data_IF_745589546792
#
_entry.id   IF_745589546792
#
_cell.length_a   1.000
_cell.length_b   1.000
_cell.length_c   1.000
_cell.angle_alpha   90.00
_cell.angle_beta   90.00
_cell.angle_gamma   90.00
#
_symmetry.space_group_name_H-M   'P 1'
#
loop_
_entity.id
_entity.type
_entity.pdbx_description
1 polymer ?
#
# COMPACT_ATOMS: atom_id res chain seq x y z
N UNK A 1 6.14 2.41 12.15
CA UNK A 1 6.24 1.73 10.98
C UNK A 1 7.33 1.59 9.95
N UNK A 2 7.44 2.60 9.16
CA UNK A 2 9.15 2.51 8.35
C UNK A 2 10.48 2.41 9.41
N UNK A 3 10.63 3.06 10.19
CA UNK A 3 11.30 2.96 11.20
C UNK A 3 11.61 1.23 11.88
N UNK A 4 10.82 0.63 11.96
CA UNK A 4 11.16 -0.67 12.51
C UNK A 4 11.19 -1.75 11.38
N UNK A 5 11.46 -0.95 10.36
CA UNK A 5 11.77 -2.14 8.79
C UNK A 5 13.35 -1.38 8.31
N UNK A 6 14.15 -0.42 9.17
CA UNK A 6 15.28 -0.06 8.84
C UNK A 6 14.98 1.29 8.11
N UNK A 7 13.83 1.76 7.36
CA UNK A 7 13.18 2.72 6.51
C UNK A 7 13.89 4.35 7.43
N UNK A 8 14.73 5.16 7.07
CA UNK A 8 14.55 6.37 7.70
C UNK A 8 13.70 7.58 6.70
N UNK A 9 13.89 8.58 6.84
CA UNK A 9 13.42 9.62 6.03
C UNK A 9 13.82 9.72 4.72
N UNK A 10 15.29 9.54 4.25
CA UNK A 10 15.56 9.78 2.94
C UNK A 10 14.83 8.45 2.28
N UNK A 11 14.91 7.04 2.69
CA UNK A 11 13.89 6.26 2.15
C UNK A 11 12.72 6.57 1.70
N UNK A 12 11.76 7.68 3.08
CA UNK A 12 10.35 7.48 2.84
C UNK A 12 9.72 7.64 1.41
N UNK A 13 10.21 8.37 0.17
CA UNK A 13 9.76 8.90 -0.95
C UNK A 13 10.50 7.32 -1.95
N UNK A 14 11.08 6.65 -1.38
CA UNK A 14 10.97 4.85 -1.91
C UNK A 14 9.95 4.21 -1.77
N UNK A 15 9.96 3.87 -0.21
CA UNK A 15 8.66 3.04 0.31
C UNK A 15 7.61 3.15 -0.79
N UNK A 16 7.17 4.75 -0.26
CA UNK A 16 6.01 5.28 -1.09
C UNK A 16 5.68 5.15 -2.62
N UNK A 17 6.67 5.38 -3.22
CA UNK A 17 6.93 5.11 -4.49
C UNK A 17 6.88 3.42 -4.95
N UNK A 18 7.19 2.25 -4.18
CA UNK A 18 6.63 0.98 -4.05
C UNK A 18 5.07 0.66 -3.72
N UNK A 19 4.94 1.53 -2.79
CA UNK A 19 3.42 1.24 -2.34
C UNK A 19 2.93 1.85 -3.16
N UNK A 20 2.64 3.25 -4.17
CA UNK A 20 1.87 3.12 -5.39
C UNK A 20 1.68 2.43 -6.53
N UNK A 21 3.06 1.66 -6.49
CA UNK A 21 2.85 0.93 -7.54
C UNK A 21 2.78 -0.69 -7.49
N UNK A 22 2.38 -0.86 -6.44
CA UNK A 22 1.88 -1.96 -5.75
C UNK A 22 0.09 -1.97 -5.54
N UNK A 23 -0.03 -0.49 -5.11
CA UNK A 23 -1.39 0.09 -5.10
C UNK A 23 -2.31 0.03 -6.84
N UNK A 24 -1.46 0.71 -7.86
CA UNK A 24 -1.78 0.98 -9.34
C UNK A 24 -1.58 -0.78 -9.76
N UNK A 25 -1.07 -1.38 -9.44
CA UNK A 25 -0.97 -3.20 -9.82
C UNK A 25 -2.36 -3.71 -9.04
N UNK A 26 -3.12 -3.93 -8.33
CA UNK A 26 -3.94 -4.20 -7.55
C UNK A 26 -5.03 -3.69 -8.31
N UNK A 27 -4.96 -2.05 -8.37
CA UNK A 27 -6.15 -1.52 -9.15
C UNK A 27 -5.95 -1.46 -10.67
N UNK A 28 -5.41 -2.23 -10.90
CA UNK A 28 -5.65 -2.39 -12.92
C UNK A 28 -5.77 -4.23 -12.98
N UNK A 29 -5.82 -4.76 -11.59
CA UNK A 29 -6.37 -6.14 -11.90
C UNK A 29 -7.62 -5.79 -11.87
N UNK A 30 -8.57 -5.07 -11.57
CA UNK A 30 -10.23 -5.09 -11.78
C UNK A 30 -11.02 -5.87 -10.78
N UNK A 31 -10.59 -5.89 -9.76
CA UNK A 31 -11.31 -6.43 -8.50
C UNK A 31 -11.97 -5.52 -7.90
N UNK A 32 -12.37 -4.48 -8.42
CA UNK A 32 -12.88 -3.93 -7.80
C UNK A 32 -14.35 -3.17 -8.75
N UNK A 33 -15.71 -3.19 -8.69
CA UNK A 33 -16.57 -2.86 -9.58
C UNK A 33 -16.60 -1.21 -9.46
N UNK A 34 -15.90 -0.89 -10.54
CA UNK A 34 -16.33 0.28 -10.92
C UNK A 34 -17.58 0.66 -11.48
N UNK A 35 -18.48 0.00 -11.90
CA UNK A 35 -20.20 0.39 -11.82
C UNK A 35 -20.78 0.59 -10.63
N UNK A 36 -20.17 0.46 -9.04
CA UNK A 36 -21.11 0.61 -7.77
C UNK A 36 -20.46 1.26 -7.45
N UNK A 37 -19.37 2.24 -8.07
CA UNK A 37 -19.05 3.15 -6.79
C UNK A 37 -19.79 4.41 -6.70
N UNK A 38 -20.47 4.67 -5.58
CA UNK A 38 -21.03 5.58 -5.08
C UNK A 38 -20.01 6.68 -4.59
N UNK A 39 -20.96 7.75 -3.87
CA UNK A 39 -20.67 8.38 -2.97
C UNK A 39 -19.48 7.79 -1.39
N UNK A 40 -19.40 6.82 -1.19
CA UNK A 40 -18.83 5.99 -0.36
C UNK A 40 -17.88 5.50 -0.75
N UNK A 41 -17.64 5.28 -1.67
CA UNK A 41 -16.24 4.66 -2.69
C UNK A 41 -16.23 3.22 -2.46
N UNK A 42 -15.38 2.34 -2.80
CA UNK A 42 -15.12 1.24 -2.47
C UNK A 42 -14.12 0.60 -1.85
N UNK A 43 -13.83 -0.28 -0.49
CA UNK A 43 -12.53 -0.53 0.31
C UNK A 43 -12.07 -1.86 -0.59
N UNK A 44 -10.84 -1.92 -0.50
CA UNK A 44 -10.04 -2.81 -1.54
C UNK A 44 -8.92 -2.60 -0.09
N UNK A 45 -8.09 -4.01 -0.08
CA UNK A 45 -7.06 -4.24 0.84
C UNK A 45 -5.59 -4.43 -0.49
N UNK A 46 -4.37 -4.28 -0.04
CA UNK A 46 -3.66 -4.92 -0.94
C UNK A 46 -2.77 -5.63 0.08
N UNK A 47 -2.16 -6.92 0.17
CA UNK A 47 -1.11 -7.38 0.61
C UNK A 47 0.28 -7.37 0.19
N UNK A 48 1.18 -7.05 0.60
CA UNK A 48 2.60 -6.80 -0.36
C UNK A 48 3.45 -7.33 0.84
N UNK A 49 4.72 -7.73 0.37
CA UNK A 49 5.79 -7.81 1.06
C UNK A 49 7.16 -6.65 0.98
N UNK A 50 7.05 -6.07 1.78
CA UNK A 50 8.81 -5.13 1.88
C UNK A 50 9.82 -6.04 2.38
N UNK A 51 11.26 -6.07 1.58
CA UNK A 51 12.21 -6.21 1.99
C UNK A 51 12.64 -5.32 3.35
N UNK A 52 13.16 -5.65 4.08
CA UNK A 52 14.08 -4.56 5.07
C UNK A 52 15.52 -3.67 4.57
N UNK A 53 15.48 -3.09 5.40
CA UNK A 53 16.79 -2.20 4.63
C UNK A 53 17.92 -2.16 5.71
N UNK A 54 19.23 -1.47 5.82
CA UNK A 54 20.16 -1.46 6.87
C UNK A 54 19.65 -2.52 7.64
N UNK A 55 20.07 -2.44 8.63
CA UNK A 55 20.36 -3.44 10.24
C UNK A 55 18.75 -4.49 9.66
N UNK A 56 18.23 -4.51 9.13
CA UNK A 56 17.18 -5.34 8.30
C UNK A 56 17.15 -5.94 7.12
N UNK A 57 18.36 -5.96 6.29
CA UNK A 57 18.42 -6.16 5.26
C UNK A 57 17.66 -7.52 4.86
N UNK A 58 18.17 -8.27 5.78
CA UNK A 58 17.78 -10.16 5.14
C UNK A 58 15.81 -10.66 5.81
N UNK A 59 15.23 -9.45 6.81
CA UNK A 59 13.89 -9.16 7.40
C UNK A 59 12.77 -9.07 5.52
N UNK A 60 11.69 -9.76 6.08
CA UNK A 60 11.02 -9.68 5.37
C UNK A 60 9.50 -8.95 5.83
N UNK A 61 8.77 -7.65 5.67
CA UNK A 61 8.01 -7.13 6.09
C UNK A 61 6.40 -7.57 5.85
N UNK A 62 5.63 -7.83 6.08
CA UNK A 62 4.12 -8.64 5.63
C UNK A 62 3.70 -7.55 6.12
N UNK A 63 3.30 -6.38 4.63
CA UNK A 63 2.52 -4.84 4.70
C UNK A 63 0.97 -4.93 4.34
N UNK A 64 0.18 -4.93 5.04
CA UNK A 64 -1.03 -4.76 4.61
C UNK A 64 -1.70 -3.00 4.76
N UNK A 65 -2.22 -3.25 3.60
CA UNK A 65 -2.62 -1.02 3.41
C UNK A 65 -4.04 -1.47 2.85
N UNK A 66 -4.85 -0.95 3.68
CA UNK A 66 -5.99 -0.55 3.27
C UNK A 66 -6.57 0.70 2.68
N UNK A 67 -7.53 0.66 1.48
CA UNK A 67 -6.69 1.48 0.37
C UNK A 67 -8.80 2.00 0.20
N UNK A 68 -9.16 3.55 -0.28
CA UNK A 68 -10.35 3.18 -1.17
C UNK A 68 -10.37 4.10 -2.16
N UNK A 69 -11.17 3.69 -2.98
CA UNK A 69 -11.13 3.89 -4.27
C UNK A 69 -12.55 4.75 -4.74
N UNK A 70 -12.76 6.36 -4.97
CA UNK A 70 -13.96 6.87 -5.41
C UNK A 70 -13.90 6.51 -7.02
N UNK A 71 -15.27 7.14 -7.80
CA UNK A 71 -15.59 7.54 -8.78
C UNK A 71 -14.11 8.33 -9.50
N UNK A 72 -14.26 8.37 -10.49
CA UNK A 72 -12.59 8.81 -11.35
C UNK A 72 -11.55 8.55 -11.05
N UNK A 73 -11.35 7.17 -10.35
CA UNK A 73 -9.84 6.34 -10.06
C UNK A 73 -9.03 7.17 -8.90
N UNK A 74 -9.73 7.60 -8.15
CA UNK A 74 -9.41 8.85 -6.78
C UNK A 74 -8.67 7.74 -5.78
N UNK A 75 -7.55 7.33 -5.01
CA UNK A 75 -7.09 6.60 -4.50
C UNK A 75 -6.96 6.91 -3.65
N UNK A 76 -7.39 6.98 -2.07
CA UNK A 76 -6.81 7.41 -0.89
C UNK A 76 -6.30 5.88 0.00
N UNK A 77 -4.71 5.92 0.27
CA UNK A 77 -4.51 4.84 1.24
C UNK A 77 -4.60 5.26 3.10
N UNK A 78 -5.19 4.40 3.63
CA UNK A 78 -5.16 4.23 4.24
C UNK A 78 -3.80 3.86 5.24
N UNK A 79 -3.29 4.29 6.33
CA UNK A 79 -2.06 3.58 7.13
C UNK A 79 -1.77 2.43 7.00
N UNK A 80 -0.73 2.56 6.34
CA UNK A 80 -0.04 0.79 6.01
C UNK A 80 -0.05 0.06 7.73
N UNK A 81 -0.49 -1.18 7.85
CA UNK A 81 -0.04 -1.71 9.14
C UNK A 81 1.06 -3.26 8.53
N UNK A 82 1.88 -3.22 9.43
CA UNK A 82 2.89 -4.31 9.68
C UNK A 82 1.62 -5.86 9.94
N UNK A 83 1.47 -6.78 9.19
CA UNK A 83 1.36 -8.01 9.98
C UNK A 83 2.17 -8.83 10.43
N UNK A 84 2.51 -9.07 11.37
CA UNK A 84 2.99 -10.10 12.20
C UNK A 84 3.29 -11.13 11.71
#
# INVERSE_FOLDING_TARGET
>A
MMRTMGYNIDNAEYVYGLLCDAIEKEFKKGNYKLGVLDIHGQHFAIDFVLDGINDHAEEKFNCHVGCVTWPYAKIKVATPLVKD
#
